data_IF_328079068065
#
_entry.id   IF_328079068065
#
_cell.length_a   1.000
_cell.length_b   1.000
_cell.length_c   1.000
_cell.angle_alpha   90.00
_cell.angle_beta   90.00
_cell.angle_gamma   90.00
#
_symmetry.space_group_name_H-M   'P 1'
#
loop_
_entity.id
_entity.type
_entity.pdbx_description
1 polymer ?
#
# COMPACT_ATOMS: atom_id res chain seq x y z
N UNK A 1 -13.06 11.15 18.79
CA UNK A 1 -13.53 11.00 17.01
C UNK A 1 -12.31 12.03 16.39
N UNK A 2 -11.09 10.72 15.87
CA UNK A 2 -9.82 11.73 15.72
C UNK A 2 -10.22 11.91 13.88
N UNK A 3 -10.37 12.91 13.76
CA UNK A 3 -10.29 13.00 11.76
C UNK A 3 -8.89 13.43 11.44
N UNK A 4 -8.67 11.86 10.64
CA UNK A 4 -7.59 11.44 9.77
C UNK A 4 -7.79 12.57 8.81
N UNK A 5 -7.01 13.13 8.60
CA UNK A 5 -6.88 14.15 6.94
C UNK A 5 -6.05 13.55 6.42
N UNK A 6 -5.95 13.86 5.25
CA UNK A 6 -4.66 13.61 3.96
C UNK A 6 -3.36 13.65 4.79
N UNK A 7 -2.82 14.28 5.50
CA UNK A 7 -1.47 14.17 6.05
C UNK A 7 -1.41 13.41 7.17
N UNK A 8 -2.48 12.77 7.63
CA UNK A 8 -2.16 11.71 9.11
C UNK A 8 -2.04 10.18 8.35
N UNK A 9 -2.78 10.04 6.75
CA UNK A 9 -2.86 8.43 6.57
C UNK A 9 -1.24 8.13 6.33
N UNK A 10 -0.28 8.98 6.21
CA UNK A 10 1.25 8.48 5.38
C UNK A 10 1.82 7.94 7.01
N UNK A 11 1.61 7.92 7.87
CA UNK A 11 2.66 7.73 9.42
C UNK A 11 1.82 6.18 9.55
N UNK A 12 0.15 5.81 9.22
CA UNK A 12 0.19 4.62 9.25
C UNK A 12 0.59 3.14 8.36
N UNK A 13 0.14 4.09 6.78
CA UNK A 13 0.95 3.12 6.11
C UNK A 13 1.41 3.77 5.05
N UNK A 14 1.61 2.97 3.86
CA UNK A 14 2.48 4.20 3.00
C UNK A 14 1.63 4.18 1.21
N UNK A 15 0.40 3.92 1.78
CA UNK A 15 -1.00 4.43 0.71
C UNK A 15 -0.61 6.00 -0.04
N UNK A 16 -0.75 6.32 -1.00
CA UNK A 16 -0.73 7.64 -1.57
C UNK A 16 -2.01 7.72 -2.35
N UNK A 17 -2.62 8.49 -2.73
CA UNK A 17 -3.72 8.95 -3.56
C UNK A 17 -3.75 10.37 -3.93
N UNK A 18 -3.78 10.18 -5.14
CA UNK A 18 -3.14 11.89 -5.98
C UNK A 18 -4.81 11.93 -6.84
N UNK A 19 -5.80 13.10 -6.19
CA UNK A 19 -7.12 13.02 -6.71
C UNK A 19 -6.95 13.71 -7.91
N UNK A 20 -5.78 14.61 -8.91
CA UNK A 20 -5.42 15.15 -9.68
C UNK A 20 -5.71 13.98 -11.00
N UNK A 21 -4.93 13.23 -11.18
CA UNK A 21 -4.87 11.85 -11.67
C UNK A 21 -6.16 10.96 -11.59
N UNK A 22 -7.32 10.98 -11.04
CA UNK A 22 -7.87 10.50 -10.43
C UNK A 22 -9.06 10.28 -11.58
N UNK A 23 -9.67 9.61 -12.42
CA UNK A 23 -10.45 9.63 -14.09
C UNK A 23 -12.05 9.22 -13.08
N UNK A 24 -11.99 8.82 -11.30
CA UNK A 24 -13.67 8.51 -11.18
C UNK A 24 -14.03 6.79 -12.26
N UNK A 25 -13.29 5.87 -11.87
CA UNK A 25 -13.52 5.00 -12.96
C UNK A 25 -14.13 3.80 -11.88
N UNK A 26 -13.81 4.27 -10.69
CA UNK A 26 -14.44 3.10 -9.84
C UNK A 26 -13.82 1.70 -9.47
N UNK A 27 -12.47 1.30 -10.61
CA UNK A 27 -11.67 0.23 -10.13
C UNK A 27 -10.98 -0.48 -8.45
N UNK A 28 -10.72 0.95 -7.79
CA UNK A 28 -10.27 0.83 -6.72
C UNK A 28 -11.19 0.61 -5.73
N UNK A 29 -12.46 0.84 -5.74
CA UNK A 29 -13.47 0.36 -4.81
C UNK A 29 -14.27 -1.03 -5.27
N UNK A 30 -13.97 -1.83 -6.37
CA UNK A 30 -14.03 -3.05 -6.79
C UNK A 30 -13.21 -3.96 -6.34
N UNK A 31 -11.70 -3.68 -6.08
CA UNK A 31 -10.44 -4.81 -6.10
C UNK A 31 -10.15 -4.38 -4.45
N UNK A 32 -10.40 -3.64 -4.01
CA UNK A 32 -9.91 -3.27 -2.64
C UNK A 32 -10.72 -4.18 -1.54
N UNK A 33 -9.77 -5.20 -0.75
CA UNK A 33 -10.73 -6.25 -0.12
C UNK A 33 -11.35 -5.36 1.46
N UNK A 34 -10.68 -4.61 1.96
CA UNK A 34 -10.86 -3.67 2.75
C UNK A 34 -11.35 -2.66 2.39
N UNK A 35 -12.12 -2.30 1.28
CA UNK A 35 -13.14 -1.46 1.19
C UNK A 35 -12.32 0.13 1.37
N UNK A 36 -11.39 0.76 0.93
CA UNK A 36 -10.30 1.87 1.85
C UNK A 36 -10.82 3.16 0.11
N UNK A 37 -11.60 2.82 -0.98
CA UNK A 37 -11.98 3.81 -1.43
C UNK A 37 -13.62 3.51 -1.62
N UNK A 38 -14.29 4.90 -2.32
CA UNK A 38 -15.73 4.81 -2.18
C UNK A 38 -15.60 5.16 -4.03
N UNK A 39 -16.42 5.28 -4.20
CA UNK A 39 -17.23 5.92 -5.85
C UNK A 39 -17.64 7.61 -5.21
N UNK A 40 -16.98 8.23 -5.74
CA UNK A 40 -17.35 9.57 -5.56
C UNK A 40 -17.93 10.63 -6.94
N UNK A 41 -18.51 11.69 -6.96
CA UNK A 41 -18.61 12.65 -8.06
C UNK A 41 -17.86 12.04 -9.41
N UNK A 42 -16.31 13.21 -8.71
CA UNK A 42 -15.82 13.26 -9.84
C UNK A 42 -14.46 12.93 -9.70
N UNK A 43 -14.47 12.51 -8.00
CA UNK A 43 -12.95 11.84 -8.02
C UNK A 43 -13.76 10.14 -6.98
N UNK A 44 -12.59 9.42 -7.41
CA UNK A 44 -12.80 8.07 -5.71
C UNK A 44 -12.50 8.74 -4.58
N UNK A 45 -13.11 8.98 -3.30
CA UNK A 45 -12.95 9.16 -2.13
C UNK A 45 -12.24 7.72 -1.40
N UNK A 46 -11.16 8.42 -0.81
CA UNK A 46 -10.60 7.68 0.03
C UNK A 46 -11.06 7.75 1.39
N UNK A 47 -12.09 6.79 2.16
CA UNK A 47 -12.93 7.08 2.93
C UNK A 47 -12.32 5.86 3.97
N UNK A 48 -11.18 4.94 4.33
CA UNK A 48 -10.91 3.89 5.44
C UNK A 48 -9.07 3.59 4.92
N UNK A 49 -8.45 5.18 5.12
CA UNK A 49 -6.90 4.81 4.55
C UNK A 49 -6.58 4.12 5.65
N UNK A 50 -6.30 3.93 7.29
CA UNK A 50 -6.04 3.24 8.27
C UNK A 50 -6.40 1.47 7.85
N UNK A 51 -7.14 1.38 7.30
CA UNK A 51 -7.60 -0.25 6.80
C UNK A 51 -6.98 -0.94 5.95
N UNK A 52 -6.17 -0.23 5.21
CA UNK A 52 -5.21 -0.15 4.15
C UNK A 52 -3.83 -1.41 4.16
N UNK A 53 -3.93 -2.88 4.06
CA UNK A 53 -2.98 -3.70 4.04
C UNK A 53 -1.90 -3.78 3.16
N UNK A 54 -1.99 -2.66 2.34
CA UNK A 54 -0.44 -2.29 1.61
C UNK A 54 -0.72 -3.33 0.34
N UNK A 55 -1.81 -4.23 -0.15
CA UNK A 55 -1.53 -5.59 -1.48
C UNK A 55 -1.87 -5.08 -2.96
N UNK A 56 -1.48 -3.67 -2.99
CA UNK A 56 -1.32 -3.36 -4.12
C UNK A 56 -2.40 -3.22 -5.28
N UNK A 57 -3.38 -4.09 -4.63
CA UNK A 57 -4.78 -4.42 -5.66
C UNK A 57 -5.53 -2.96 -6.63
N UNK A 58 -5.10 -2.17 -5.50
CA UNK A 58 -6.04 -0.48 -6.02
C UNK A 58 -4.61 -0.22 -6.82
N UNK A 59 -3.34 0.54 -6.61
CA UNK A 59 -2.50 0.58 -7.74
C UNK A 59 -2.19 0.04 -8.92
N UNK A 60 -2.81 -1.57 -9.12
CA UNK A 60 -2.20 -2.20 -9.87
C UNK A 60 -3.42 -2.39 -11.18
N UNK A 61 -4.38 -1.71 -10.90
CA UNK A 61 -5.59 -1.39 -11.41
C UNK A 61 -5.74 -0.46 -12.22
N UNK A 62 -5.33 0.63 -11.70
CA UNK A 62 -5.77 1.89 -11.51
C UNK A 62 -5.06 2.42 -13.18
N UNK A 63 -5.85 3.12 -13.91
CA UNK A 63 -5.48 3.49 -15.25
C UNK A 63 -4.75 4.53 -15.76
N UNK A 64 -4.57 5.11 -14.48
CA UNK A 64 -3.88 6.64 -14.61
C UNK A 64 -3.40 6.78 -13.26
N UNK A 65 -2.34 5.77 -13.06
CA UNK A 65 -1.18 5.33 -11.74
C UNK A 65 -1.81 6.30 -10.81
N UNK A 66 -3.22 6.81 -10.37
CA UNK A 66 -3.49 8.03 -8.97
C UNK A 66 -2.94 7.62 -7.73
N UNK A 67 -3.04 6.00 -7.68
CA UNK A 67 -2.80 5.35 -6.02
C UNK A 67 -1.63 4.79 -6.36
N UNK A 68 -0.90 4.89 -5.28
CA UNK A 68 0.25 3.91 -4.95
C UNK A 68 0.31 3.42 -3.41
N UNK A 69 0.73 2.50 -3.11
CA UNK A 69 1.47 1.63 -2.21
C UNK A 69 2.90 0.97 -2.12
N UNK A 70 3.43 1.07 -0.96
CA UNK A 70 4.94 -0.54 -1.05
C UNK A 70 4.15 -1.74 -1.26
N UNK A 71 3.58 -2.03 -1.96
CA UNK A 71 3.09 -3.75 -1.50
C UNK A 71 4.36 -4.55 -1.48
N UNK A 72 4.02 -5.88 -0.93
CA UNK A 72 5.08 -6.84 -0.99
C UNK A 72 4.68 -7.60 0.98
N UNK A 73 5.77 -8.54 0.69
CA UNK A 73 5.45 -9.09 2.30
C UNK A 73 6.12 -8.87 3.10
N UNK A 74 7.46 -8.19 2.61
CA UNK A 74 8.50 -7.81 3.57
C UNK A 74 9.57 -9.13 3.70
N UNK A 75 9.96 -9.15 5.37
CA UNK A 75 10.72 -9.94 5.62
C UNK A 75 10.42 -11.55 5.01
N UNK A 76 8.84 -11.72 5.09
CA UNK A 76 8.40 -13.10 4.77
C UNK A 76 9.16 -13.65 3.53
N UNK A 77 9.22 -12.91 2.48
CA UNK A 77 10.32 -13.07 1.14
C UNK A 77 11.47 -13.61 1.28
N UNK A 78 12.31 -13.03 2.27
CA UNK A 78 13.56 -13.51 2.44
C UNK A 78 13.36 -14.67 3.44
N UNK A 79 12.91 -15.02 4.11
CA UNK A 79 12.32 -16.60 5.21
C UNK A 79 12.08 -17.49 3.97
N UNK A 80 10.95 -17.16 3.05
CA UNK A 80 10.78 -18.03 1.89
C UNK A 80 11.83 -18.50 1.39
N UNK A 81 12.72 -17.32 0.70
CA UNK A 81 13.44 -17.96 -0.32
C UNK A 81 14.97 -18.60 0.42
N UNK A 82 15.11 -18.08 1.82
CA UNK A 82 15.85 -18.78 2.76
C UNK A 82 15.88 -20.32 2.70
N UNK A 83 14.25 -20.59 2.99
CA UNK A 83 13.97 -21.90 3.37
C UNK A 83 13.52 -22.96 2.20
N UNK A 84 13.71 -22.13 0.85
CA UNK A 84 13.87 -22.86 -0.64
C UNK A 84 14.91 -22.85 -1.11
N UNK A 85 16.29 -23.03 -0.67
CA UNK A 85 17.48 -22.62 -1.41
C UNK A 85 18.54 -23.05 -0.18
N UNK A 86 18.16 -22.85 1.04
CA UNK A 86 19.07 -23.55 1.96
C UNK A 86 20.48 -22.44 2.11
N UNK A 87 19.70 -21.04 1.46
CA UNK A 87 20.89 -19.76 2.41
C UNK A 87 20.69 -18.92 3.36
N UNK A 88 21.36 -18.35 3.62
CA UNK A 88 20.53 -17.72 4.82
C UNK A 88 19.85 -16.54 4.21
N UNK A 89 18.75 -16.33 5.24
CA UNK A 89 17.73 -15.40 5.04
C UNK A 89 18.94 -13.73 5.27
N UNK A 90 18.89 -13.18 4.15
CA UNK A 90 19.02 -11.32 3.90
C UNK A 90 18.58 -10.76 4.23
N UNK A 91 18.63 -9.85 4.92
CA UNK A 91 17.54 -8.38 4.52
C UNK A 91 17.85 -7.42 3.15
N UNK A 92 17.36 -8.00 2.45
CA UNK A 92 17.91 -7.55 0.91
C UNK A 92 17.61 -6.02 1.07
N UNK A 93 18.34 -5.22 1.73
CA UNK A 93 19.02 -3.60 1.74
C UNK A 93 19.95 -3.04 1.51
N UNK A 94 20.11 -2.76 -0.13
CA UNK A 94 21.23 -1.63 -0.01
C UNK A 94 21.24 -0.82 1.51
N UNK A 95 22.29 -1.24 1.96
CA UNK A 95 23.39 -0.22 3.22
C UNK A 95 22.56 0.68 4.18
N UNK A 96 22.13 0.42 5.47
CA UNK A 96 22.05 1.48 6.34
C UNK A 96 21.88 0.31 7.44
N UNK A 97 22.81 0.33 8.31
CA UNK A 97 22.66 -0.11 9.99
C UNK A 97 21.41 0.23 10.79
N UNK A 98 20.78 -1.35 10.82
CA UNK A 98 19.63 -0.91 12.02
C UNK A 98 18.08 -0.91 11.07
N UNK A 99 18.07 -2.07 10.46
CA UNK A 99 16.25 -2.74 10.34
C UNK A 99 16.02 -3.99 10.69
N UNK A 100 16.94 -4.66 11.23
CA UNK A 100 16.83 -5.89 12.10
C UNK A 100 18.23 -6.62 13.12
N UNK A 101 17.66 -6.25 14.53
CA UNK A 101 18.64 -6.67 15.54
C UNK A 101 19.36 -5.32 16.11
N UNK A 102 19.10 -5.23 17.72
CA UNK A 102 18.48 -5.96 18.43
C UNK A 102 17.46 -7.02 19.00
#
# INVERSE_FOLDING_TARGET
>A
MIKITRADVSTINTLRYDPARCVNCGLCSIVCPQGCFEPGETVARLVRPEACMECGACQTNCPTEAITVESGVGCAAALIYAALTGKKASCGCGCGESCCGT
#
